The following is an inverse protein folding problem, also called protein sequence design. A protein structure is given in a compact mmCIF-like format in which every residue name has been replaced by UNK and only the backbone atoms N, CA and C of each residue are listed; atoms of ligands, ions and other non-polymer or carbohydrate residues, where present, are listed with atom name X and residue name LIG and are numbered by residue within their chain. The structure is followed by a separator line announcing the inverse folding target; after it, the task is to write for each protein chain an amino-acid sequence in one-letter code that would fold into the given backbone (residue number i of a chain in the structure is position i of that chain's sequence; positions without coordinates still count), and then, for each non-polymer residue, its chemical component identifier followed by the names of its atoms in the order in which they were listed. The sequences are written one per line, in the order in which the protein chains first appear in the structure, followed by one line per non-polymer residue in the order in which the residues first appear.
data_IF_722742953189
#
_entry.id   IF_722742953189
#
_cell.length_a   1.000
_cell.length_b   1.000
_cell.length_c   1.000
_cell.angle_alpha   90.00
_cell.angle_beta   90.00
_cell.angle_gamma   90.00
#
_symmetry.space_group_name_H-M   'P 1'
#
loop_
_entity.id
_entity.type
_entity.pdbx_description
1 polymer ?
#
# COMPACT_ATOMS: atom_id res chain seq x y z
N UNK A 1 -27.57 -15.84 51.73
CA UNK A 1 -27.49 -16.17 50.74
C UNK A 1 -26.22 -16.76 49.70
N UNK A 2 -25.85 -17.81 50.05
CA UNK A 2 -24.39 -18.47 49.65
C UNK A 2 -24.48 -18.73 47.53
N UNK A 3 -23.70 -18.11 47.33
CA UNK A 3 -23.60 -18.05 45.86
C UNK A 3 -22.38 -19.29 45.67
N UNK A 4 -23.22 -20.97 45.51
CA UNK A 4 -22.52 -21.72 44.93
C UNK A 4 -23.52 -22.59 44.15
N UNK A 5 -23.19 -22.45 42.84
CA UNK A 5 -23.60 -23.47 41.01
C UNK A 5 -22.79 -22.63 40.29
N UNK A 6 -21.80 -21.86 39.70
CA UNK A 6 -21.20 -21.15 38.91
C UNK A 6 -20.12 -22.28 38.41
N UNK A 7 -19.47 -23.14 39.18
CA UNK A 7 -18.37 -23.78 39.02
C UNK A 7 -18.43 -25.03 38.49
N UNK A 8 -19.33 -25.12 37.09
CA UNK A 8 -19.18 -26.58 36.46
C UNK A 8 -19.43 -26.54 35.26
N UNK A 9 -18.91 -25.44 34.54
CA UNK A 9 -19.39 -25.38 33.19
C UNK A 9 -18.28 -25.06 32.16
N UNK A 10 -16.97 -25.04 32.52
CA UNK A 10 -15.92 -25.44 31.43
C UNK A 10 -14.50 -26.16 32.13
N UNK A 11 -14.82 -27.51 32.11
CA UNK A 11 -14.12 -28.68 32.42
C UNK A 11 -14.50 -29.37 30.46
N UNK A 12 -13.78 -29.89 30.24
CA UNK A 12 -13.57 -30.84 28.95
C UNK A 12 -14.10 -29.55 27.16
N UNK A 13 -12.81 -29.12 27.13
CA UNK A 13 -12.65 -29.69 25.86
C UNK A 13 -10.93 -29.87 25.52
N UNK A 14 -11.09 -31.07 25.79
CA UNK A 14 -9.27 -31.83 25.02
C UNK A 14 -9.71 -32.35 23.38
N UNK A 15 -9.34 -31.49 22.34
CA UNK A 15 -8.76 -32.10 21.14
C UNK A 15 -9.90 -32.35 20.32
N UNK A 16 -10.60 -31.00 19.66
CA UNK A 16 -10.67 -31.14 18.20
C UNK A 16 -9.91 -30.25 17.44
N UNK A 17 -9.25 -30.72 16.67
CA UNK A 17 -8.35 -30.06 15.60
C UNK A 17 -9.31 -28.82 14.88
N UNK A 18 -9.44 -27.65 15.57
CA UNK A 18 -10.37 -26.53 15.42
C UNK A 18 -10.01 -26.29 13.75
N UNK A 19 -10.84 -26.41 13.02
CA UNK A 19 -10.83 -25.98 11.10
C UNK A 19 -11.30 -24.76 11.47
N UNK A 20 -11.04 -23.67 12.16
CA UNK A 20 -11.41 -22.52 11.44
C UNK A 20 -11.05 -22.13 9.96
N UNK A 21 -12.46 -22.10 9.05
CA UNK A 21 -12.65 -22.25 8.15
C UNK A 21 -12.31 -21.05 7.64
N UNK A 22 -12.29 -19.53 8.26
CA UNK A 22 -12.03 -18.48 8.48
C UNK A 22 -9.56 -18.88 8.12
N UNK A 23 -9.58 -19.23 9.08
CA UNK A 23 -8.38 -19.19 8.94
C UNK A 23 -7.32 -20.23 7.42
N UNK A 24 -8.61 -21.07 7.20
CA UNK A 24 -8.15 -21.93 6.42
C UNK A 24 -8.30 -21.14 4.74
N UNK A 25 -9.40 -20.32 5.02
CA UNK A 25 -10.10 -19.98 3.96
C UNK A 25 -8.83 -18.54 3.62
N UNK A 26 -8.59 -18.04 4.96
CA UNK A 26 -6.93 -17.11 4.34
C UNK A 26 -5.77 -17.16 4.33
N UNK A 27 -5.28 -18.73 4.77
CA UNK A 27 -4.01 -19.75 4.34
C UNK A 27 -4.33 -19.64 3.10
N UNK A 28 -5.41 -20.01 2.54
CA UNK A 28 -5.56 -20.39 1.07
C UNK A 28 -5.65 -19.34 -0.42
N UNK A 29 -5.95 -18.17 1.00
CA UNK A 29 -5.84 -16.81 0.16
C UNK A 29 -4.64 -16.25 0.25
N UNK A 30 -3.74 -16.72 1.11
CA UNK A 30 -2.15 -16.64 1.15
C UNK A 30 -1.40 -17.66 0.44
N UNK A 31 -2.28 -18.54 -0.43
CA UNK A 31 -1.13 -19.47 -0.68
C UNK A 31 -0.07 -18.98 -1.51
N UNK A 32 1.19 -19.10 -1.10
CA UNK A 32 2.35 -18.28 -0.75
C UNK A 32 2.76 -17.84 -2.20
N UNK A 33 2.50 -16.33 -2.52
CA UNK A 33 2.76 -16.03 -3.56
C UNK A 33 4.35 -16.20 -4.16
N UNK A 34 4.32 -16.30 -5.34
CA UNK A 34 5.74 -17.21 -5.89
C UNK A 34 6.76 -15.27 -5.88
N UNK A 35 7.79 -15.71 -5.55
CA UNK A 35 9.25 -14.78 -5.18
C UNK A 35 9.60 -14.13 -7.04
N UNK A 36 8.68 -12.84 -7.24
CA UNK A 36 9.31 -12.25 -8.74
C UNK A 36 10.17 -12.37 -9.19
N UNK A 37 11.48 -12.46 -8.24
CA UNK A 37 12.74 -12.93 -8.52
C UNK A 37 13.20 -13.95 -8.53
N UNK A 38 13.05 -15.12 -7.79
CA UNK A 38 13.72 -16.12 -7.72
C UNK A 38 12.63 -17.37 -7.94
N UNK A 39 11.21 -17.17 -7.98
CA UNK A 39 10.25 -18.12 -7.64
C UNK A 39 9.91 -19.03 -6.59
N UNK A 40 10.53 -18.57 -5.24
CA UNK A 40 10.79 -19.75 -4.07
C UNK A 40 9.16 -19.31 -3.89
N UNK A 41 8.37 -20.36 -3.68
CA UNK A 41 6.65 -20.20 -2.86
C UNK A 41 7.27 -19.29 -1.49
N UNK A 42 6.07 -18.49 -0.87
CA UNK A 42 6.67 -18.10 0.52
C UNK A 42 6.50 -16.46 0.33
N UNK A 43 6.56 -15.38 -0.74
CA UNK A 43 6.97 -14.59 -1.00
C UNK A 43 5.97 -13.20 -0.37
N UNK A 44 6.45 -12.52 0.44
CA UNK A 44 5.48 -11.55 1.67
C UNK A 44 5.56 -10.41 1.31
N UNK A 45 6.97 -9.98 1.05
CA UNK A 45 7.53 -8.82 0.32
C UNK A 45 7.21 -7.91 -0.46
N UNK A 46 6.36 -7.24 -0.38
CA UNK A 46 5.19 -6.03 -1.83
C UNK A 46 6.63 -5.62 -2.44
N UNK A 47 6.23 -5.59 -3.72
CA UNK A 47 7.26 -4.60 -4.52
C UNK A 47 7.40 -3.32 -3.63
N UNK A 48 8.46 -2.42 -4.26
CA UNK A 48 8.66 -0.99 -3.51
C UNK A 48 7.63 0.08 -3.69
N UNK A 49 6.62 0.01 -4.87
CA UNK A 49 5.68 1.26 -5.82
C UNK A 49 4.44 0.66 -4.68
N UNK A 50 4.54 -0.77 -4.15
CA UNK A 50 3.33 -1.30 -3.61
C UNK A 50 2.09 -1.80 -4.61
N UNK A 51 2.41 -2.23 -5.64
CA UNK A 51 1.19 -2.24 -7.08
C UNK A 51 0.17 -3.49 -6.78
N UNK A 52 0.20 -4.40 -5.43
CA UNK A 52 -0.23 -5.55 -5.13
C UNK A 52 0.14 -6.72 -6.31
N UNK A 53 0.92 -6.60 -7.10
CA UNK A 53 1.18 -7.18 -8.06
C UNK A 53 2.58 -8.45 -8.04
N UNK A 54 3.40 -8.26 -7.48
CA UNK A 54 4.79 -8.39 -7.38
C UNK A 54 4.99 -8.39 -6.01
N UNK A 55 5.57 -9.92 -5.54
CA UNK A 55 6.13 -10.14 -3.72
C UNK A 55 7.55 -10.72 -3.87
N UNK A 56 8.21 -10.67 -2.75
CA UNK A 56 9.59 -11.13 -2.53
C UNK A 56 9.69 -12.02 -1.55
N UNK A 57 10.69 -12.94 -1.57
CA UNK A 57 10.73 -13.75 0.00
C UNK A 57 11.88 -13.11 0.66
N UNK A 58 13.01 -11.90 0.31
CA UNK A 58 13.68 -11.35 0.69
C UNK A 58 14.01 -9.89 0.22
N UNK A 59 14.76 -8.93 1.10
CA UNK A 59 14.89 -7.42 0.71
C UNK A 59 15.53 -7.44 -0.77
N UNK A 60 17.04 -8.14 -0.56
CA UNK A 60 17.84 -8.28 -1.51
C UNK A 60 17.13 -8.54 -3.02
N UNK A 61 16.26 -9.77 -3.20
CA UNK A 61 15.43 -10.42 -4.56
C UNK A 61 14.52 -9.35 -4.81
N UNK A 62 13.96 -8.06 -4.02
CA UNK A 62 13.43 -7.25 -3.95
C UNK A 62 14.04 -5.97 -5.00
N UNK A 63 15.23 -5.83 -4.13
CA UNK A 63 15.95 -4.32 -4.42
C UNK A 63 16.81 -5.20 -6.07
N UNK A 64 16.96 -6.27 -6.16
CA UNK A 64 17.76 -6.94 -7.59
C UNK A 64 16.46 -6.80 -8.09
N UNK A 65 15.34 -7.01 -8.11
CA UNK A 65 14.15 -7.03 -9.23
C UNK A 65 13.64 -5.28 -9.38
N UNK A 66 13.99 -4.42 -8.51
CA UNK A 66 13.26 -3.55 -8.64
C UNK A 66 13.08 -2.71 -9.73
N UNK A 67 14.45 -2.74 -10.72
CA UNK A 67 14.43 -1.63 -11.91
C UNK A 67 14.31 -2.61 -13.03
N UNK A 68 13.96 -3.98 -12.80
CA UNK A 68 13.21 -4.44 -13.98
C UNK A 68 11.67 -4.33 -13.63
N UNK A 69 10.82 -4.66 -12.66
CA UNK A 69 9.84 -4.78 -12.06
C UNK A 69 9.43 -3.02 -12.18
N UNK A 70 10.05 -2.07 -12.23
CA UNK A 70 9.79 -0.59 -12.34
C UNK A 70 8.93 -0.34 -13.14
N UNK A 71 9.07 -0.45 -14.03
CA UNK A 71 7.86 -0.06 -15.62
C UNK A 71 6.19 -0.93 -15.72
N UNK A 72 6.74 -1.77 -15.21
CA UNK A 72 5.44 -2.85 -14.96
C UNK A 72 4.55 -2.32 -13.34
N UNK A 73 5.28 -1.97 -12.62
CA UNK A 73 4.89 -1.72 -11.57
C UNK A 73 4.19 0.01 -11.63
N UNK A 74 4.71 0.90 -12.21
CA UNK A 74 4.21 2.10 -12.79
C UNK A 74 2.49 2.07 -13.81
N UNK A 75 2.96 1.09 -14.28
CA UNK A 75 1.19 0.95 -15.65
C UNK A 75 0.53 0.72 -14.59
N UNK A 76 0.66 -0.47 -14.02
CA UNK A 76 -0.67 -1.34 -12.97
C UNK A 76 -1.18 0.24 -12.06
N UNK A 77 -0.19 0.40 -11.65
CA UNK A 77 -0.85 1.66 -10.61
C UNK A 77 -1.38 2.64 -11.62
N UNK A 78 -1.42 3.39 -13.01
CA UNK A 78 -1.77 4.37 -13.40
C UNK A 78 -2.92 3.61 -13.94
N UNK A 79 -3.22 2.40 -13.61
CA UNK A 79 -5.02 1.55 -14.57
C UNK A 79 -5.86 1.51 -13.79
N UNK A 80 -5.00 1.49 -12.29
CA UNK A 80 -5.88 1.77 -10.81
C UNK A 80 -6.23 3.32 -10.39
N UNK A 81 -5.34 4.41 -10.81
CA UNK A 81 -5.95 5.40 -11.28
C UNK A 81 -7.34 5.88 -12.25
N UNK A 82 -6.73 5.80 -13.11
CA UNK A 82 -7.85 5.74 -14.37
C UNK A 82 -9.12 5.51 -14.20
N UNK A 83 -9.50 4.41 -13.23
CA UNK A 83 -10.91 3.95 -13.03
C UNK A 83 -11.41 4.75 -11.94
N UNK A 84 -10.99 5.77 -11.48
CA UNK A 84 -11.28 6.23 -10.37
C UNK A 84 -11.81 8.10 -10.50
N UNK A 85 -11.45 8.13 -11.79
CA UNK A 85 -11.28 9.60 -12.34
C UNK A 85 -13.04 9.93 -12.97
N UNK A 86 -13.68 10.04 -12.22
CA UNK A 86 -14.78 10.63 -11.98
C UNK A 86 -15.16 11.50 -11.12
N UNK A 87 -13.92 12.39 -10.32
CA UNK A 87 -14.78 13.58 -9.13
C UNK A 87 -13.75 14.89 -9.66
N UNK A 88 -13.46 15.17 -10.58
CA UNK A 88 -13.25 16.66 -10.83
C UNK A 88 -14.08 16.92 -12.37
N UNK A 89 -14.98 17.40 -11.32
CA UNK A 89 -15.91 18.56 -12.15
C UNK A 89 -15.36 19.73 -12.36
N UNK A 90 -15.02 20.12 -13.68
CA UNK A 90 -14.25 21.04 -14.24
C UNK A 90 -14.87 22.31 -13.42
N UNK A 91 -14.66 22.71 -12.25
CA UNK A 91 -15.16 24.57 -11.67
C UNK A 91 -13.66 25.33 -12.38
N UNK A 92 -14.58 25.55 -14.00
CA UNK A 92 -13.69 26.55 -14.63
C UNK A 92 -13.74 28.24 -14.19
N UNK A 93 -13.23 28.19 -12.08
CA UNK A 93 -12.97 29.52 -11.80
C UNK A 93 -11.60 29.95 -11.96
N UNK A 94 -10.75 30.08 -12.73
CA UNK A 94 -9.43 30.26 -13.43
C UNK A 94 -9.31 31.69 -12.35
N UNK A 95 -7.91 31.43 -12.08
CA UNK A 95 -6.86 32.90 -12.15
C UNK A 95 -7.28 33.80 -11.41
N UNK A 96 -7.09 33.80 -9.96
CA UNK A 96 -6.72 34.64 -8.92
C UNK A 96 -5.51 34.47 -8.12
N UNK A 97 -4.40 34.52 -7.95
CA UNK A 97 -3.62 34.07 -7.32
C UNK A 97 -3.66 35.51 -6.10
N UNK A 98 -3.61 34.88 -4.99
CA UNK A 98 -3.83 35.60 -4.14
C UNK A 98 -2.09 36.75 -4.55
N UNK A 99 -2.77 38.50 -4.52
CA UNK A 99 -1.33 39.45 -4.62
C UNK A 99 -0.35 39.40 -3.56
N UNK A 100 -0.61 39.11 -2.67
CA UNK A 100 1.06 38.38 -1.58
C UNK A 100 1.17 37.10 -2.38
N UNK A 101 1.19 36.25 -3.19
CA UNK A 101 1.65 35.08 -3.82
C UNK A 101 2.27 35.64 -4.63
N UNK A 102 1.76 36.96 -5.95
CA UNK A 102 2.62 37.52 -6.91
C UNK A 102 3.63 38.52 -6.39
N UNK A 103 3.59 39.15 -5.61
CA UNK A 103 4.32 39.78 -4.85
C UNK A 103 5.98 38.97 -4.24
N UNK A 104 5.94 37.89 -3.66
CA UNK A 104 7.03 37.02 -3.17
C UNK A 104 7.48 36.41 -4.23
N UNK A 105 6.45 35.78 -4.99
CA UNK A 105 7.36 35.38 -6.83
C UNK A 105 8.45 36.91 -7.42
N UNK A 106 7.63 38.16 -7.89
CA UNK A 106 8.64 38.93 -7.73
C UNK A 106 10.04 39.24 -6.92
N UNK A 107 9.61 39.12 -5.89
CA UNK A 107 10.74 39.28 -4.55
C UNK A 107 11.55 38.16 -5.07
N UNK A 108 11.58 37.14 -5.21
CA UNK A 108 12.35 35.80 -5.09
C UNK A 108 13.13 35.77 -6.66
N UNK A 109 12.39 36.48 -7.45
CA UNK A 109 13.06 36.38 -9.27
C UNK A 109 13.78 37.72 -8.95
N UNK A 110 13.81 38.75 -8.32
CA UNK A 110 14.60 39.80 -8.46
C UNK A 110 15.70 39.51 -7.45
N UNK A 111 15.72 38.65 -6.53
CA UNK A 111 16.96 38.17 -5.31
C UNK A 111 17.78 37.15 -6.41
N UNK A 112 17.36 36.31 -7.72
CA UNK A 112 18.11 35.42 -8.08
C UNK A 112 18.71 36.49 -9.32
N UNK A 113 18.18 37.41 -9.94
CA UNK A 113 18.63 38.00 -11.22
C UNK A 113 20.13 38.82 -10.56
N UNK A 114 20.04 39.56 -9.04
CA UNK A 114 20.92 40.41 -8.66
C UNK A 114 22.40 39.43 -8.07
N UNK A 115 21.79 38.45 -8.00
CA UNK A 115 23.03 37.06 -7.02
C UNK A 115 23.86 37.19 -8.76
N UNK A 116 23.52 36.87 -9.77
CA UNK A 116 24.34 36.49 -10.96
C UNK A 116 25.03 37.68 -11.58
N UNK A 117 25.22 39.00 -10.92
CA UNK A 117 25.95 40.48 -11.87
C UNK A 117 26.83 40.50 -11.41
#
# INVERSE_FOLDING_TARGET
MSISSIESFYDNQDQDDEFDPLFEQLKASLHGQSCGHCGKIGAAIPCHGNCGHSFYCSHDCLVFSSSTHRHACLSIRESQTSDTNLWWEDDEDDDDLPLELNLAIDAIVGQLTHKWR
#
